data_IF_949496979641
#
_entry.id   IF_949496979641
#
_cell.length_a   1.000
_cell.length_b   1.000
_cell.length_c   1.000
_cell.angle_alpha   90.00
_cell.angle_beta   90.00
_cell.angle_gamma   90.00
#
_symmetry.space_group_name_H-M   'P 1'
#
loop_
_entity.id
_entity.type
_entity.pdbx_description
1 polymer ?
#
# COMPACT_ATOMS: atom_id res chain seq x y z
N UNK A 1 -29.12 -13.33 -11.20
CA UNK A 1 -28.48 -13.02 -10.11
C UNK A 1 -28.17 -14.36 -9.06
N UNK A 2 -27.51 -14.78 -8.57
CA UNK A 2 -27.48 -15.36 -7.59
C UNK A 2 -28.53 -15.37 -6.09
N UNK A 3 -29.59 -16.17 -6.10
CA UNK A 3 -30.45 -15.87 -5.12
C UNK A 3 -29.72 -16.16 -3.20
N UNK A 4 -28.39 -16.65 -3.33
CA UNK A 4 -27.46 -16.88 -1.99
C UNK A 4 -26.21 -16.19 -1.79
N UNK A 5 -26.17 -15.62 -0.78
CA UNK A 5 -24.95 -14.86 -0.71
C UNK A 5 -23.71 -16.10 0.22
N UNK A 6 -22.73 -15.47 0.62
CA UNK A 6 -21.95 -16.22 1.52
C UNK A 6 -21.14 -15.28 2.42
N UNK A 7 -21.26 -15.20 3.65
CA UNK A 7 -20.27 -14.74 4.51
C UNK A 7 -19.22 -15.43 4.80
N UNK A 8 -17.88 -15.59 4.99
CA UNK A 8 -16.44 -16.01 5.23
C UNK A 8 -16.18 -15.38 6.55
N UNK A 9 -15.85 -16.06 7.64
CA UNK A 9 -15.03 -15.17 8.36
C UNK A 9 -13.48 -16.45 8.77
N UNK A 10 -12.52 -15.56 7.89
CA UNK A 10 -10.84 -16.98 7.48
C UNK A 10 -10.53 -16.64 8.97
N UNK A 11 -10.19 -17.91 9.62
CA UNK A 11 -8.74 -17.48 10.46
C UNK A 11 -7.78 -18.45 9.87
N UNK A 12 -6.48 -18.34 10.86
CA UNK A 12 -5.59 -19.33 10.62
C UNK A 12 -5.95 -21.10 10.08
N UNK A 13 -6.74 -21.53 11.79
CA UNK A 13 -7.14 -22.69 11.59
C UNK A 13 -8.41 -23.13 11.48
N UNK A 14 -9.07 -22.36 10.90
CA UNK A 14 -10.99 -22.50 11.02
C UNK A 14 -11.58 -21.21 10.43
N UNK A 15 -12.20 -21.67 8.95
CA UNK A 15 -13.07 -20.42 8.63
C UNK A 15 -14.46 -20.79 9.11
N UNK A 16 -15.41 -19.64 9.86
CA UNK A 16 -16.66 -20.02 9.90
C UNK A 16 -17.49 -19.35 8.03
N UNK A 17 -18.73 -19.93 8.07
CA UNK A 17 -19.18 -20.11 6.61
C UNK A 17 -20.64 -20.05 7.11
N UNK A 18 -21.50 -18.84 6.37
CA UNK A 18 -22.50 -18.59 6.80
C UNK A 18 -23.06 -18.24 5.24
N UNK A 19 -24.04 -19.45 4.67
CA UNK A 19 -24.72 -19.39 3.79
C UNK A 19 -26.08 -18.41 4.00
N UNK A 20 -26.79 -17.60 3.41
CA UNK A 20 -27.74 -16.74 3.38
C UNK A 20 -28.57 -16.66 2.13
N UNK A 21 -29.74 -16.49 2.06
CA UNK A 21 -30.69 -15.91 0.76
C UNK A 21 -31.26 -14.97 1.00
N UNK A 22 -31.28 -14.24 -0.12
CA UNK A 22 -31.33 -12.77 -0.01
C UNK A 22 -32.60 -12.03 0.90
N UNK A 23 -33.72 -13.16 0.89
CA UNK A 23 -34.85 -12.98 1.78
C UNK A 23 -33.95 -12.68 3.41
N UNK A 24 -32.67 -13.62 3.31
CA UNK A 24 -32.18 -13.15 5.12
C UNK A 24 -32.34 -14.50 5.49
N UNK A 25 -32.85 -15.56 4.87
CA UNK A 25 -32.71 -16.87 6.21
C UNK A 25 -31.64 -17.41 5.60
N UNK A 26 -31.02 -18.11 7.43
CA UNK A 26 -29.81 -18.65 6.76
C UNK A 26 -30.10 -20.01 6.12
N UNK A 27 -29.47 -20.45 5.48
CA UNK A 27 -29.77 -21.89 4.55
C UNK A 27 -28.23 -23.02 5.67
N UNK A 28 -27.23 -22.43 6.10
CA UNK A 28 -25.85 -23.38 6.38
C UNK A 28 -25.08 -22.18 7.56
N UNK A 29 -25.06 -23.07 8.41
CA UNK A 29 -23.94 -22.36 9.07
C UNK A 29 -23.14 -23.31 9.61
N UNK A 30 -21.60 -23.34 9.37
CA UNK A 30 -20.65 -24.06 9.49
C UNK A 30 -19.32 -23.86 9.57
N UNK A 31 -18.79 -24.58 10.65
CA UNK A 31 -17.41 -24.10 10.90
C UNK A 31 -16.66 -25.13 10.48
N UNK A 32 -15.27 -24.97 9.65
CA UNK A 32 -15.19 -26.00 8.89
C UNK A 32 -13.40 -25.37 9.29
N UNK A 33 -12.23 -26.66 8.97
CA UNK A 33 -10.70 -26.52 8.75
C UNK A 33 -10.19 -25.29 8.06
N UNK A 34 -9.69 -24.33 8.13
CA UNK A 34 -8.90 -23.77 7.23
C UNK A 34 -8.24 -24.07 6.04
N UNK A 35 -8.72 -25.25 5.10
CA UNK A 35 -8.79 -25.76 4.25
C UNK A 35 -9.59 -25.55 2.92
N UNK A 36 -8.31 -25.77 1.44
CA UNK A 36 -9.25 -25.48 0.43
C UNK A 36 -10.41 -26.28 0.10
N UNK A 37 -10.05 -27.84 0.67
CA UNK A 37 -10.92 -29.08 0.33
C UNK A 37 -11.64 -28.63 1.10
N UNK A 38 -12.30 -28.77 2.64
CA UNK A 38 -12.96 -27.88 3.77
C UNK A 38 -13.94 -27.05 3.04
N UNK A 39 -13.66 -25.91 2.72
CA UNK A 39 -14.07 -24.91 2.26
C UNK A 39 -14.90 -25.23 0.80
N UNK A 40 -14.14 -26.04 -0.15
CA UNK A 40 -14.95 -26.49 -1.40
C UNK A 40 -16.05 -27.18 -1.07
N UNK A 41 -15.77 -27.92 -0.26
CA UNK A 41 -17.00 -29.14 0.29
C UNK A 41 -18.05 -28.52 0.99
N UNK A 42 -17.82 -27.48 1.49
CA UNK A 42 -18.91 -26.56 2.25
C UNK A 42 -19.84 -25.02 1.15
N UNK A 43 -19.27 -25.31 -0.03
CA UNK A 43 -19.82 -24.33 -1.05
C UNK A 43 -20.39 -25.04 -1.77
N UNK A 44 -20.12 -26.47 -2.04
CA UNK A 44 -20.67 -27.19 -2.98
C UNK A 44 -22.33 -27.27 -3.65
N UNK A 45 -23.15 -27.15 -2.46
CA UNK A 45 -24.83 -26.83 -2.95
C UNK A 45 -24.63 -25.14 -3.22
N UNK A 46 -23.82 -24.33 -3.17
CA UNK A 46 -24.12 -23.02 -3.26
C UNK A 46 -23.68 -22.89 -4.74
N UNK A 47 -24.50 -21.88 -5.29
CA UNK A 47 -24.61 -21.48 -6.94
C UNK A 47 -23.81 -20.67 -7.78
N UNK A 48 -22.84 -21.05 -8.27
CA UNK A 48 -21.58 -20.22 -9.00
C UNK A 48 -22.11 -19.07 -9.12
N UNK A 49 -20.96 -18.07 -9.63
CA UNK A 49 -21.64 -16.65 -9.32
C UNK A 49 -22.05 -16.42 -8.28
N UNK A 50 -22.76 -16.80 -6.72
CA UNK A 50 -22.59 -16.51 -5.88
C UNK A 50 -21.65 -15.15 -5.25
N UNK A 51 -21.95 -14.46 -4.48
CA UNK A 51 -20.86 -13.54 -4.02
C UNK A 51 -21.00 -13.94 -3.07
N UNK A 52 -19.35 -13.98 -2.44
CA UNK A 52 -18.76 -14.75 -1.25
C UNK A 52 -17.74 -13.57 -0.58
N UNK A 53 -18.55 -12.75 0.36
CA UNK A 53 -17.41 -11.95 1.62
C UNK A 53 -16.74 -12.48 2.27
N UNK A 54 -15.44 -11.69 2.08
CA UNK A 54 -14.49 -11.68 3.56
C UNK A 54 -13.62 -10.89 3.75
N UNK A 55 -13.35 -11.01 5.35
CA UNK A 55 -12.59 -9.74 5.73
C UNK A 55 -11.03 -9.80 4.92
N UNK A 56 -10.41 -8.54 4.42
CA UNK A 56 -9.18 -7.77 4.33
C UNK A 56 -8.26 -8.67 5.46
N UNK A 57 -7.92 -9.27 5.12
CA UNK A 57 -6.73 -10.11 6.04
C UNK A 57 -5.11 -10.47 5.43
N UNK A 58 -4.28 -9.68 5.85
CA UNK A 58 -2.86 -9.91 4.91
C UNK A 58 -2.68 -11.75 4.86
N UNK A 59 -3.51 -12.21 4.87
CA UNK A 59 -3.65 -14.09 4.43
C UNK A 59 -5.16 -14.49 3.23
N UNK A 60 -5.58 -13.16 2.98
CA UNK A 60 -6.56 -13.44 1.92
C UNK A 60 -6.72 -14.05 0.65
N UNK A 61 -5.61 -13.51 0.43
CA UNK A 61 -5.49 -13.68 -1.27
C UNK A 61 -5.41 -15.30 -1.70
N UNK A 62 -4.80 -16.05 -0.90
CA UNK A 62 -5.26 -17.76 -1.43
C UNK A 62 -6.40 -18.12 -1.85
N UNK A 63 -7.43 -17.22 -0.39
CA UNK A 63 -9.04 -17.68 -0.61
C UNK A 63 -9.77 -16.91 -1.88
N UNK A 64 -9.44 -15.78 -2.15
CA UNK A 64 -9.95 -14.99 -3.07
C UNK A 64 -9.77 -15.51 -5.15
N UNK A 65 -8.50 -15.98 -4.66
CA UNK A 65 -7.91 -17.08 -5.98
C UNK A 65 -8.68 -18.07 -5.95
N UNK A 66 -8.70 -18.86 -5.02
CA UNK A 66 -9.18 -20.40 -4.62
C UNK A 66 -10.49 -20.40 -5.24
N UNK A 67 -11.82 -19.21 -4.43
CA UNK A 67 -13.09 -18.85 -4.96
C UNK A 67 -13.01 -18.44 -6.18
N UNK A 68 -12.41 -17.54 -6.89
CA UNK A 68 -12.41 -17.34 -8.49
C UNK A 68 -12.62 -18.59 -9.10
N UNK A 69 -11.46 -19.66 -8.41
CA UNK A 69 -11.43 -21.09 -9.49
C UNK A 69 -12.69 -21.70 -9.28
N UNK A 70 -13.04 -22.01 -8.17
CA UNK A 70 -14.56 -22.09 -8.17
C UNK A 70 -15.94 -21.45 -9.00
N UNK A 71 -15.48 -20.19 -9.88
CA UNK A 71 -16.35 -19.78 -10.25
C UNK A 71 -17.21 -19.04 -9.35
N UNK A 72 -16.98 -18.86 -8.18
CA UNK A 72 -17.76 -17.54 -7.25
C UNK A 72 -17.27 -16.19 -7.39
N UNK A 73 -17.92 -15.27 -6.48
CA UNK A 73 -17.52 -13.52 -6.93
C UNK A 73 -16.88 -13.64 -5.55
N UNK A 74 -16.03 -13.26 -5.58
CA UNK A 74 -15.41 -13.09 -3.75
C UNK A 74 -15.51 -11.34 -3.83
N UNK A 75 -15.86 -10.83 -2.54
CA UNK A 75 -15.83 -9.94 -2.49
C UNK A 75 -15.41 -9.38 -0.84
N UNK A 76 -14.05 -8.90 -1.21
CA UNK A 76 -13.34 -8.04 -0.17
C UNK A 76 -13.68 -6.85 0.82
N UNK A 77 -14.38 -7.47 2.04
CA UNK A 77 -15.21 -6.63 2.84
C UNK A 77 -13.38 -5.86 3.68
N UNK A 78 -14.08 -4.53 3.69
CA UNK A 78 -12.98 -3.24 4.46
C UNK A 78 -13.33 -3.54 5.55
N UNK A 79 -12.50 -4.11 6.76
CA UNK A 79 -12.35 -4.30 8.18
C UNK A 79 -13.03 -3.14 8.68
N UNK A 80 -12.63 -2.07 8.39
CA UNK A 80 -12.52 -0.69 9.23
C UNK A 80 -14.19 -0.20 9.15
N UNK A 81 -14.56 -0.05 7.75
CA UNK A 81 -15.89 0.35 7.72
C UNK A 81 -17.19 -0.34 7.65
N UNK A 82 -16.56 -1.76 7.85
CA UNK A 82 -17.80 -3.22 8.46
C UNK A 82 -18.21 -2.71 9.92
N UNK A 83 -16.71 -2.72 10.53
CA UNK A 83 -16.99 -2.22 11.96
C UNK A 83 -17.79 -1.33 12.40
N UNK A 84 -17.61 -0.27 11.66
CA UNK A 84 -18.84 1.02 11.69
C UNK A 84 -20.32 0.57 11.44
N UNK A 85 -20.40 -0.12 11.15
CA UNK A 85 -21.90 -1.12 10.42
C UNK A 85 -22.29 -2.04 11.13
N UNK A 86 -21.56 -3.00 11.71
CA UNK A 86 -22.15 -4.36 12.58
C UNK A 86 -21.99 -3.24 14.09
N UNK A 87 -22.85 -4.41 14.50
CA UNK A 87 -23.11 -4.77 16.34
C UNK A 87 -21.89 -4.69 16.93
N UNK A 88 -22.22 -3.53 18.36
CA UNK A 88 -20.80 -4.11 19.12
C UNK A 88 -20.39 -5.69 19.48
N UNK A 89 -20.98 -7.04 19.65
CA UNK A 89 -20.73 -7.96 19.83
C UNK A 89 -20.00 -8.70 18.71
N UNK A 90 -18.95 -9.24 19.40
CA UNK A 90 -18.00 -10.04 18.79
C UNK A 90 -17.46 -10.92 19.04
N UNK A 91 -17.99 -11.82 17.80
CA UNK A 91 -17.47 -13.53 17.56
C UNK A 91 -17.63 -14.00 16.53
N UNK A 92 -16.72 -14.71 16.39
CA UNK A 92 -16.24 -15.41 14.78
C UNK A 92 -18.03 -15.42 13.73
N UNK A 93 -19.05 -16.28 14.54
CA UNK A 93 -19.69 -16.59 13.91
C UNK A 93 -21.16 -15.38 14.06
N UNK A 94 -20.79 -14.16 14.61
CA UNK A 94 -21.47 -13.35 14.31
C UNK A 94 -20.75 -12.24 13.03
N UNK A 95 -19.30 -11.86 12.88
CA UNK A 95 -18.97 -11.71 11.92
C UNK A 95 -18.48 -12.22 10.01
N UNK A 96 -18.99 -13.62 10.16
CA UNK A 96 -19.40 -14.46 9.03
C UNK A 96 -21.07 -13.66 8.33
N UNK A 97 -21.78 -13.81 9.28
CA UNK A 97 -22.79 -13.57 9.28
C UNK A 97 -23.32 -12.46 8.87
N UNK A 98 -22.80 -11.32 9.34
CA UNK A 98 -22.92 -9.84 9.22
C UNK A 98 -21.95 -9.19 7.78
N UNK A 99 -21.08 -10.53 7.39
CA UNK A 99 -20.71 -10.34 5.87
C UNK A 99 -21.65 -10.62 5.26
N UNK A 100 -22.55 -11.90 5.49
CA UNK A 100 -23.29 -12.36 4.79
C UNK A 100 -24.50 -11.57 4.41
N UNK A 101 -25.02 -10.36 5.60
CA UNK A 101 -25.91 -10.03 5.72
C UNK A 101 -25.58 -8.52 4.82
N UNK A 102 -24.35 -7.88 4.93
CA UNK A 102 -24.18 -6.62 4.14
C UNK A 102 -24.07 -7.15 2.94
N UNK A 103 -23.39 -8.41 2.58
CA UNK A 103 -23.40 -8.44 0.82
C UNK A 103 -24.98 -8.95 0.51
N UNK A 104 -26.08 -9.36 0.81
CA UNK A 104 -27.35 -9.38 0.09
C UNK A 104 -28.20 -8.42 0.27
N UNK A 105 -27.88 -7.39 1.17
CA UNK A 105 -28.18 -5.68 1.01
C UNK A 105 -27.39 -5.04 0.04
N UNK A 106 -26.29 -5.47 -0.42
CA UNK A 106 -25.73 -4.41 -1.26
C UNK A 106 -24.91 -3.30 -0.67
N UNK A 107 -24.54 -3.68 0.47
CA UNK A 107 -24.38 -2.90 1.46
C UNK A 107 -22.68 -3.03 2.26
N UNK A 108 -22.42 -3.71 1.49
CA UNK A 108 -21.24 -4.46 2.04
C UNK A 108 -19.81 -3.41 1.45
N UNK A 109 -19.32 -3.16 1.87
CA UNK A 109 -17.90 -1.60 1.82
C UNK A 109 -16.84 -2.45 1.86
N UNK A 110 -16.89 -2.72 0.32
CA UNK A 110 -15.70 -3.81 -0.61
C UNK A 110 -14.28 -2.93 -1.41
N UNK A 111 -13.46 -3.56 -0.42
CA UNK A 111 -12.02 -2.95 -0.90
C UNK A 111 -11.66 -3.25 -2.81
N UNK A 112 -10.87 -3.12 -3.35
CA UNK A 112 -10.36 -3.50 -4.46
C UNK A 112 -9.83 -4.51 -4.28
N UNK A 113 -9.69 -5.60 -5.01
CA UNK A 113 -9.02 -6.74 -5.68
C UNK A 113 -8.24 -6.54 -6.42
N UNK A 114 -6.33 -6.49 -6.18
CA UNK A 114 -6.17 -5.90 -7.38
C UNK A 114 -5.54 -7.44 -7.68
N UNK A 115 -4.88 -7.92 -9.35
CA UNK A 115 -4.70 -8.84 -10.10
C UNK A 115 -3.91 -9.18 -9.44
N UNK A 116 -3.19 -10.53 -9.84
CA UNK A 116 -2.50 -11.67 -9.06
C UNK A 116 -1.03 -11.17 -9.33
N UNK A 117 -0.93 -10.54 -10.33
CA UNK A 117 0.83 -10.10 -10.75
C UNK A 117 1.12 -9.05 -10.60
N UNK A 118 -0.45 -7.85 -9.75
CA UNK A 118 0.12 -6.65 -9.02
C UNK A 118 0.44 -6.99 -7.79
N UNK A 119 -0.19 -8.01 -7.60
CA UNK A 119 -0.53 -8.16 -5.58
C UNK A 119 1.38 -8.82 -5.25
N UNK A 120 2.01 -10.14 -6.66
CA UNK A 120 3.39 -10.29 -6.40
C UNK A 120 4.14 -8.94 -6.49
N UNK A 121 4.04 -8.12 -7.52
CA UNK A 121 4.76 -6.67 -7.65
C UNK A 121 4.40 -5.96 -6.35
N UNK A 122 3.52 -5.24 -6.00
CA UNK A 122 3.59 -4.77 -4.33
C UNK A 122 3.94 -5.76 -3.28
N UNK A 123 4.15 -6.58 -3.35
CA UNK A 123 5.00 -7.62 -2.35
C UNK A 123 6.28 -7.52 -2.70
N UNK A 124 6.96 -7.40 -3.76
CA UNK A 124 8.44 -7.31 -4.11
C UNK A 124 8.90 -6.05 -3.69
N UNK A 125 8.26 -5.21 -4.39
CA UNK A 125 8.25 -3.51 -3.90
C UNK A 125 8.06 -3.50 -2.23
N UNK A 126 7.44 -3.66 -1.61
CA UNK A 126 7.12 -3.50 -0.31
C UNK A 126 8.37 -4.33 0.47
N UNK A 127 9.26 -5.34 0.07
CA UNK A 127 10.52 -5.73 0.22
C UNK A 127 11.40 -5.04 0.11
N UNK A 128 11.76 -4.75 -0.71
CA UNK A 128 12.65 -3.69 -1.37
C UNK A 128 12.64 -2.56 -0.45
N UNK A 129 11.52 -1.82 -0.35
CA UNK A 129 11.38 -0.70 1.16
C UNK A 129 11.82 -1.27 2.29
N UNK A 130 11.45 -2.06 2.83
CA UNK A 130 11.89 -2.57 3.74
C UNK A 130 13.19 -2.76 4.23
N UNK A 131 14.08 -3.68 2.88
CA UNK A 131 15.42 -3.61 2.85
C UNK A 131 16.48 -2.36 2.78
N UNK A 132 15.78 -1.46 2.08
CA UNK A 132 16.15 -0.46 2.36
C UNK A 132 16.11 0.47 4.14
N UNK A 133 14.91 0.40 4.44
CA UNK A 133 14.78 0.88 5.81
C UNK A 133 15.56 -0.03 6.93
N UNK A 134 15.73 -1.28 6.94
CA UNK A 134 17.07 -2.12 7.35
C UNK A 134 18.45 -1.00 7.33
N UNK A 135 19.07 -1.17 5.87
CA UNK A 135 20.13 -0.69 5.56
C UNK A 135 20.43 0.33 6.19
N UNK A 136 19.00 1.59 6.73
CA UNK A 136 18.84 2.45 6.96
C UNK A 136 19.70 2.47 8.26
N UNK A 137 19.00 1.52 9.26
CA UNK A 137 19.12 1.06 10.78
C UNK A 137 20.44 0.65 10.84
N UNK A 138 21.00 -0.34 9.89
CA UNK A 138 22.53 -0.97 10.20
C UNK A 138 23.82 0.43 9.92
N UNK A 139 23.23 1.52 9.12
CA UNK A 139 24.20 2.38 8.74
C UNK A 139 24.06 3.81 10.28
N UNK A 140 22.92 3.57 10.67
CA UNK A 140 22.75 4.44 11.95
C UNK A 140 24.00 3.59 12.83
N UNK A 141 23.54 2.62 12.90
CA UNK A 141 23.99 1.30 13.91
C UNK A 141 25.75 1.68 13.97
N UNK A 142 26.41 1.67 12.87
CA UNK A 142 27.75 1.52 12.26
C UNK A 142 27.81 3.13 12.87
N UNK A 143 27.23 4.13 12.21
CA UNK A 143 27.70 5.78 13.14
C UNK A 143 27.93 5.96 14.79
N UNK A 144 27.10 4.77 15.08
CA UNK A 144 26.15 4.99 16.65
C UNK A 144 28.14 4.25 17.31
N UNK A 145 28.26 3.16 16.73
CA UNK A 145 29.89 2.73 17.10
C UNK A 145 31.13 3.49 16.79
N UNK A 146 30.98 4.31 15.76
CA UNK A 146 32.35 5.52 15.42
C UNK A 146 31.68 6.39 16.81
N UNK A 147 31.04 7.03 17.02
CA UNK A 147 30.84 8.14 17.99
C UNK A 147 31.47 7.51 19.47
N UNK A 148 30.82 6.22 19.92
CA UNK A 148 30.63 5.56 21.40
C UNK A 148 32.77 5.32 20.93
N UNK A 149 33.62 5.95 20.26
CA UNK A 149 34.97 5.22 19.91
C UNK A 149 35.75 6.77 19.62
N UNK A 150 35.04 7.85 19.65
CA UNK A 150 35.47 9.00 18.68
C UNK A 150 36.28 9.09 17.16
N UNK A 151 35.98 8.18 16.43
CA UNK A 151 36.27 7.73 15.17
C UNK A 151 35.37 9.05 14.40
N UNK A 152 35.96 9.98 13.45
CA UNK A 152 35.48 10.37 12.39
C UNK A 152 35.92 9.84 10.86
N UNK A 153 34.58 9.87 10.01
CA UNK A 153 34.98 9.16 9.46
C UNK A 153 34.67 9.97 7.64
N UNK A 154 35.48 10.45 6.87
CA UNK A 154 34.95 11.72 5.76
C UNK A 154 34.43 10.99 4.57
N UNK A 155 33.85 9.84 4.88
CA UNK A 155 33.26 9.49 3.71
C UNK A 155 31.80 8.86 4.06
N UNK A 156 30.57 8.54 3.53
CA UNK A 156 29.10 8.03 3.71
C UNK A 156 29.57 6.62 3.37
N UNK A 157 28.80 6.07 4.35
CA UNK A 157 28.47 4.41 4.23
C UNK A 157 27.65 4.11 3.10
N UNK A 158 26.92 5.00 2.03
CA UNK A 158 26.21 4.62 0.90
C UNK A 158 26.98 4.45 -0.20
N UNK A 159 28.32 4.88 0.01
CA UNK A 159 29.33 4.55 -0.93
C UNK A 159 30.27 3.75 -0.56
N UNK A 160 30.26 2.82 -1.86
CA UNK A 160 31.39 1.70 -1.64
C UNK A 160 32.31 2.41 -0.68
N UNK A 161 33.45 3.48 -1.09
CA UNK A 161 34.62 3.87 -0.51
C UNK A 161 34.44 4.57 0.97
N UNK A 162 32.54 4.87 1.08
CA UNK A 162 32.70 4.88 2.86
C UNK A 162 32.62 3.22 3.35
N UNK A 163 31.84 3.11 3.13
CA UNK A 163 32.32 1.04 3.30
C UNK A 163 33.46 0.41 3.63
N UNK A 164 34.18 0.68 2.19
CA UNK A 164 35.66 0.39 2.84
C UNK A 164 36.53 0.92 3.63
N UNK A 165 36.13 2.11 3.73
CA UNK A 165 37.20 3.55 4.58
C UNK A 165 36.38 2.77 5.83
N UNK A 166 35.34 2.43 6.54
CA UNK A 166 34.81 1.48 7.38
C UNK A 166 35.67 0.76 7.86
N UNK A 167 35.26 -0.39 7.14
CA UNK A 167 36.08 -1.79 6.95
C UNK A 167 37.26 -1.73 7.86
N UNK A 168 38.09 -1.10 6.88
CA UNK A 168 39.27 -0.73 7.38
C UNK A 168 39.78 0.05 8.51
N UNK A 169 38.60 0.15 9.35
CA UNK A 169 38.96 0.68 10.70
C UNK A 169 39.28 -0.54 11.91
N UNK A 170 39.26 -1.49 11.42
CA UNK A 170 39.74 -2.74 12.07
C UNK A 170 38.59 -2.62 13.18
N UNK A 171 37.49 -2.28 13.32
CA UNK A 171 36.37 -2.81 14.60
C UNK A 171 35.53 -3.78 13.72
N UNK A 172 35.00 -4.65 15.63
CA UNK A 172 34.67 -6.10 14.63
C UNK A 172 33.21 -5.73 14.17
N UNK A 173 32.65 -5.22 14.99
CA UNK A 173 31.06 -4.73 14.87
C UNK A 173 30.91 -4.25 13.25
N UNK A 174 31.38 -2.87 13.63
CA UNK A 174 31.92 -2.22 11.62
C UNK A 174 31.80 -3.01 10.85
N UNK A 175 32.85 -4.13 10.76
CA UNK A 175 33.03 -4.78 9.91
C UNK A 175 32.14 -5.87 9.28
N UNK A 176 30.92 -6.19 10.54
CA UNK A 176 29.91 -7.11 10.42
C UNK A 176 28.84 -6.15 9.73
N UNK A 177 28.37 -5.11 9.85
CA UNK A 177 27.06 -4.23 9.42
C UNK A 177 28.20 -3.79 8.31
N UNK A 178 29.10 -3.62 8.24
CA UNK A 178 29.44 -3.11 6.20
C UNK A 178 29.30 -4.81 5.70
N UNK A 179 29.38 -5.27 5.88
CA UNK A 179 29.62 -6.90 5.08
C UNK A 179 27.86 -7.07 4.85
N UNK A 180 26.92 -6.63 5.88
CA UNK A 180 25.63 -6.40 5.81
C UNK A 180 24.97 -5.86 4.77
N UNK A 181 25.58 -4.31 5.05
CA UNK A 181 25.40 -3.24 4.28
C UNK A 181 25.51 -3.85 2.26
N UNK A 182 26.34 -4.29 2.42
CA UNK A 182 27.50 -4.59 1.22
C UNK A 182 25.79 -5.89 0.55
N UNK A 183 25.85 -6.91 1.30
CA UNK A 183 24.26 -7.78 1.17
C UNK A 183 23.27 -6.74 0.38
N UNK A 184 23.04 -6.32 1.53
CA UNK A 184 21.61 -5.34 1.15
C UNK A 184 21.43 -4.64 -0.18
N UNK A 185 22.47 -4.15 -0.18
CA UNK A 185 22.88 -3.50 -1.51
C UNK A 185 22.65 -4.31 -2.95
N UNK A 186 23.66 -5.25 -2.87
CA UNK A 186 23.19 -6.57 -3.91
C UNK A 186 21.98 -7.10 -4.17
N UNK A 187 21.69 -7.64 -3.35
CA UNK A 187 20.28 -7.88 -3.46
C UNK A 187 19.13 -6.77 -3.87
N UNK A 188 19.52 -5.67 -3.59
CA UNK A 188 18.48 -4.46 -4.21
C UNK A 188 18.60 -4.33 -5.33
N UNK A 189 19.81 -4.46 -6.05
CA UNK A 189 20.23 -4.19 -7.19
C UNK A 189 19.97 -5.10 -7.89
N UNK A 190 19.95 -6.44 -7.60
CA UNK A 190 19.15 -7.91 -8.07
C UNK A 190 17.54 -7.70 -8.05
N UNK A 191 16.95 -7.38 -7.53
CA UNK A 191 15.77 -6.68 -7.40
C UNK A 191 15.41 -5.80 -8.57
N UNK A 192 16.17 -4.86 -8.22
CA UNK A 192 15.93 -3.55 -9.46
C UNK A 192 15.92 -4.01 -11.04
N UNK A 193 17.04 -4.63 -11.29
CA UNK A 193 17.37 -5.91 -12.26
C UNK A 193 16.32 -6.29 -12.86
N UNK A 194 15.85 -7.06 -12.28
CA UNK A 194 14.58 -8.17 -12.34
C UNK A 194 13.64 -7.29 -12.84
N UNK A 195 13.13 -5.96 -12.16
CA UNK A 195 12.08 -5.22 -12.34
C UNK A 195 11.63 -4.53 -13.34
N UNK A 196 13.18 -4.11 -13.95
CA UNK A 196 13.11 -3.20 -15.06
C UNK A 196 13.32 -3.94 -16.05
N UNK A 197 13.90 -5.42 -15.93
CA UNK A 197 13.95 -5.98 -17.33
C UNK A 197 11.82 -6.70 -17.92
N UNK A 198 11.54 -6.52 -16.46
CA UNK A 198 9.97 -7.32 -16.71
C UNK A 198 9.41 -6.09 -16.89
N UNK A 199 9.22 -4.36 -16.42
CA UNK A 199 8.27 -3.59 -16.40
C UNK A 199 9.05 -2.76 -16.51
N UNK A 200 10.19 -1.93 -17.50
CA UNK A 200 10.56 -0.98 -17.67
C UNK A 200 10.16 -0.41 -19.00
N UNK A 201 9.76 -1.45 -19.70
CA UNK A 201 8.78 -0.58 -21.18
C UNK A 201 7.34 -0.45 -20.94
N UNK A 202 6.59 -0.84 -19.50
CA UNK A 202 5.25 -0.50 -19.50
C UNK A 202 4.48 1.16 -19.63
N UNK A 203 4.02 1.25 -20.75
CA UNK A 203 4.13 2.85 -21.03
C UNK A 203 3.37 3.91 -19.82
N UNK A 204 2.71 2.96 -18.24
CA UNK A 204 2.33 4.21 -17.96
C UNK A 204 3.56 4.38 -16.53
N UNK A 205 4.58 3.37 -16.84
CA UNK A 205 5.66 3.50 -15.59
C UNK A 205 6.85 4.41 -16.21
N UNK A 206 6.56 4.39 -17.86
CA UNK A 206 7.45 5.78 -18.74
C UNK A 206 7.17 6.92 -18.27
N UNK A 207 5.67 7.08 -18.72
CA UNK A 207 4.08 8.01 -18.21
C UNK A 207 5.47 8.57 -16.75
N UNK A 208 5.02 8.07 -16.14
CA UNK A 208 5.15 8.42 -14.46
C UNK A 208 6.50 9.00 -14.03
N UNK A 209 7.55 8.16 -14.68
CA UNK A 209 9.16 8.80 -14.71
C UNK A 209 9.41 10.17 -15.50
N UNK A 210 8.81 10.32 -16.57
CA UNK A 210 8.64 11.89 -17.19
C UNK A 210 8.33 12.97 -16.15
N UNK A 211 7.95 12.61 -15.03
CA UNK A 211 7.59 13.67 -13.37
C UNK A 211 9.04 13.75 -13.38
N UNK A 212 9.53 14.82 -13.07
CA UNK A 212 11.11 15.44 -12.25
C UNK A 212 11.01 14.97 -10.97
N UNK A 213 11.76 13.94 -10.45
CA UNK A 213 12.08 12.96 -8.97
C UNK A 213 11.55 12.09 -8.91
N UNK A 214 10.75 11.39 -9.70
CA UNK A 214 10.04 10.52 -9.86
C UNK A 214 10.80 9.02 -10.90
N UNK A 215 11.88 8.59 -10.13
CA UNK A 215 13.02 7.43 -10.80
C UNK A 215 12.03 6.29 -11.17
N UNK A 216 13.09 5.40 -11.44
CA UNK A 216 11.80 3.68 -11.89
C UNK A 216 10.76 2.68 -10.88
N UNK A 217 11.51 3.12 -9.63
CA UNK A 217 11.20 2.20 -8.53
C UNK A 217 9.97 3.10 -8.04
N UNK A 218 10.02 4.04 -7.96
CA UNK A 218 8.91 5.03 -7.95
C UNK A 218 7.63 5.34 -8.70
N UNK A 219 7.57 5.41 -9.36
CA UNK A 219 6.91 5.18 -10.77
C UNK A 219 6.25 3.56 -10.82
N UNK A 220 7.09 2.27 -10.94
CA UNK A 220 6.72 1.46 -10.35
C UNK A 220 6.07 0.63 -9.25
N UNK A 221 6.15 1.67 -8.35
CA UNK A 221 5.40 1.60 -6.92
C UNK A 221 3.97 2.42 -6.85
N UNK A 222 4.52 3.46 -7.31
CA UNK A 222 3.14 4.04 -8.59
C UNK A 222 1.45 3.37 -8.44
N UNK A 223 2.21 2.74 -9.81
CA UNK A 223 1.99 2.02 -10.40
C UNK A 223 1.22 0.93 -9.78
N UNK A 224 2.12 -0.43 -9.35
CA UNK A 224 1.71 -1.25 -8.49
C UNK A 224 0.62 -0.76 -7.51
N UNK A 225 0.05 0.23 -6.94
CA UNK A 225 0.11 0.68 -5.33
C UNK A 225 -1.43 1.22 -6.20
N UNK A 226 -1.83 1.69 -7.25
CA UNK A 226 -2.81 2.51 -7.83
C UNK A 226 -3.21 1.10 -8.46
N UNK A 227 -2.70 0.20 -9.05
CA UNK A 227 -3.55 -0.51 -10.22
C UNK A 227 -3.60 0.22 -11.78
N UNK A 228 -4.95 0.39 -11.48
CA UNK A 228 -5.54 1.06 -12.56
C UNK A 228 -6.03 2.33 -12.23
N UNK A 229 -5.85 3.32 -12.79
CA UNK A 229 -6.37 5.06 -12.97
C UNK A 229 -7.73 5.14 -12.72
N UNK A 230 -8.26 4.81 -13.61
CA UNK A 230 -9.41 4.72 -14.29
C UNK A 230 -10.76 4.65 -12.86
N UNK A 231 -9.96 3.48 -11.77
CA UNK A 231 -10.65 3.49 -10.34
C UNK A 231 -11.10 4.92 -10.08
N UNK A 232 -10.34 5.65 -10.15
CA UNK A 232 -10.16 7.09 -9.43
C UNK A 232 -10.98 8.13 -10.68
N UNK A 233 -12.05 8.41 -10.52
CA UNK A 233 -13.43 9.51 -11.35
C UNK A 233 -12.61 11.04 -11.39
N UNK A 234 -11.58 11.45 -10.42
CA UNK A 234 -11.07 12.41 -9.98
C UNK A 234 -9.46 12.59 -9.17
N UNK A 235 -8.78 13.60 -9.36
CA UNK A 235 -7.27 13.04 -8.60
C UNK A 235 -7.77 13.45 -6.88
N UNK A 236 -8.63 13.79 -6.45
CA UNK A 236 -9.45 14.06 -5.16
C UNK A 236 -9.56 12.70 -4.18
N UNK A 237 -9.96 11.94 -5.72
CA UNK A 237 -10.30 10.45 -4.72
C UNK A 237 -9.19 9.52 -4.74
N UNK A 238 -7.86 9.53 -5.26
CA UNK A 238 -6.81 9.70 -5.73
C UNK A 238 -5.87 9.84 -4.22
N UNK A 239 -6.02 11.24 -4.03
CA UNK A 239 -5.51 11.85 -2.96
C UNK A 239 -6.19 11.39 -1.52
N UNK A 240 -7.26 11.05 -1.20
CA UNK A 240 -8.59 10.12 -0.50
C UNK A 240 -7.66 8.98 0.09
N UNK A 241 -7.72 8.27 -1.11
CA UNK A 241 -6.74 6.78 -1.21
C UNK A 241 -5.92 6.84 -1.18
N UNK A 242 -4.63 7.63 -0.77
CA UNK A 242 -3.43 7.75 -0.19
C UNK A 242 -3.50 8.29 0.82
N UNK A 243 -4.49 8.92 1.58
CA UNK A 243 -4.86 9.20 2.59
C UNK A 243 -3.82 10.51 2.96
N UNK A 244 -3.97 11.89 2.02
CA UNK A 244 -3.14 12.75 2.10
C UNK A 244 -4.24 13.76 2.10
N UNK A 245 -5.52 13.86 2.62
CA UNK A 245 -6.41 15.17 2.53
C UNK A 245 -6.59 14.76 4.04
N UNK A 246 -6.67 16.33 4.58
CA UNK A 246 -6.89 16.19 6.22
C UNK A 246 -8.07 15.93 6.18
N UNK A 247 -9.11 15.15 7.16
CA UNK A 247 -10.01 14.76 7.78
C UNK A 247 -10.82 15.97 8.11
N UNK A 248 -11.95 16.57 7.64
CA UNK A 248 -12.54 17.69 8.07
C UNK A 248 -13.43 17.00 9.70
N UNK A 249 -13.49 18.09 10.46
CA UNK A 249 -14.86 17.97 11.72
C UNK A 249 -15.05 18.99 11.33
N UNK A 250 -16.48 19.03 11.36
CA UNK A 250 -17.68 19.89 11.44
C UNK A 250 -18.50 19.72 12.50
N UNK A 251 -18.58 20.51 13.44
CA UNK A 251 -19.75 20.17 14.02
C UNK A 251 -20.20 21.72 14.37
N UNK A 252 -21.81 22.26 14.18
CA UNK A 252 -22.36 23.22 13.92
C UNK A 252 -21.42 23.97 13.18
N UNK A 253 -21.17 25.21 13.52
CA UNK A 253 -20.20 26.55 12.84
C UNK A 253 -18.79 26.22 13.14
N UNK A 254 -18.31 25.67 14.08
CA UNK A 254 -17.12 24.59 14.44
C UNK A 254 -16.08 23.77 13.18
N UNK A 255 -15.49 24.54 12.31
CA UNK A 255 -14.83 23.25 11.18
C UNK A 255 -13.20 23.66 11.64
N UNK A 256 -12.57 22.33 11.73
CA UNK A 256 -11.32 21.96 12.48
C UNK A 256 -10.88 21.48 11.40
N UNK A 257 -10.01 21.34 11.01
CA UNK A 257 -9.01 20.33 10.15
C UNK A 257 -8.28 19.14 10.69
N UNK A 258 -8.70 18.12 11.37
CA UNK A 258 -7.92 17.07 12.26
C UNK A 258 -6.78 16.32 11.27
N UNK A 259 -6.40 15.27 11.93
CA UNK A 259 -5.27 14.36 11.40
C UNK A 259 -5.77 13.99 9.90
N UNK A 260 -4.70 13.77 9.56
CA UNK A 260 -5.05 13.00 7.93
C UNK A 260 -5.55 12.06 7.95
N UNK A 261 -6.68 11.87 6.36
CA UNK A 261 -7.03 10.66 6.43
C UNK A 261 -6.76 9.38 6.18
N UNK A 262 -7.21 8.17 6.61
CA UNK A 262 -7.11 6.78 6.98
C UNK A 262 -6.51 6.67 5.10
N UNK A 263 -5.30 6.23 4.49
CA UNK A 263 -5.49 5.19 3.77
C UNK A 263 -4.20 4.74 3.33
N UNK A 264 -3.63 4.54 2.31
CA UNK A 264 -3.11 3.26 1.53
C UNK A 264 -1.49 3.94 2.01
N UNK A 265 -0.76 3.64 2.91
CA UNK A 265 0.53 3.84 3.90
C UNK A 265 1.92 3.47 2.79
N UNK A 266 1.23 3.17 1.71
CA UNK A 266 2.91 2.78 1.12
C UNK A 266 2.32 4.13 -0.36
N UNK A 267 1.76 4.53 -0.91
CA UNK A 267 1.09 5.16 -1.81
C UNK A 267 1.32 6.65 -0.79
N UNK A 268 1.25 6.58 0.04
CA UNK A 268 0.99 7.79 1.14
C UNK A 268 2.99 8.41 1.28
N UNK A 269 3.69 7.42 1.41
CA UNK A 269 4.82 7.16 1.35
C UNK A 269 5.49 7.88 0.40
N UNK A 270 5.53 7.25 -0.68
CA UNK A 270 6.04 7.08 -2.17
C UNK A 270 5.46 8.46 -2.69
N UNK A 271 4.55 8.96 -2.60
CA UNK A 271 4.45 10.40 -2.57
C UNK A 271 4.91 11.65 -1.86
N UNK A 272 5.15 11.34 -0.97
CA UNK A 272 6.16 12.15 0.06
C UNK A 272 7.62 11.94 -0.55
N UNK A 273 8.02 10.57 -0.64
CA UNK A 273 9.52 11.14 -0.98
C UNK A 273 9.41 11.46 -2.27
N UNK A 274 8.52 10.97 -3.55
CA UNK A 274 9.08 11.96 -4.65
C UNK A 274 8.76 13.76 -4.53
N UNK A 275 7.75 13.82 -3.30
CA UNK A 275 7.77 14.97 -3.31
C UNK A 275 8.68 15.81 -3.06
N UNK A 276 9.84 15.03 -2.20
CA UNK A 276 11.08 15.96 -1.58
C UNK A 276 12.26 15.59 -2.57
N UNK A 277 12.12 14.84 -3.54
CA UNK A 277 13.12 14.54 -4.77
C UNK A 277 12.12 15.77 -5.70
N UNK A 278 10.53 16.04 -5.84
CA UNK A 278 10.38 16.90 -7.10
C UNK A 278 11.20 17.89 -6.55
N UNK A 279 10.91 18.76 -5.42
CA UNK A 279 11.22 19.88 -4.80
C UNK A 279 12.85 20.08 -5.05
N UNK A 280 13.42 18.87 -5.05
CA UNK A 280 15.01 18.86 -5.45
C UNK A 280 15.47 19.29 -7.05
N UNK A 281 14.96 18.26 -7.53
CA UNK A 281 15.33 18.17 -8.90
C UNK A 281 14.81 18.96 -9.63
N UNK A 282 13.60 19.81 -9.26
CA UNK A 282 13.02 21.19 -10.15
C UNK A 282 12.71 22.35 -8.95
N UNK A 283 13.71 23.01 -8.53
CA UNK A 283 13.55 23.81 -7.32
C UNK A 283 12.92 25.56 -8.31
N UNK A 284 13.20 25.39 -9.68
CA UNK A 284 12.12 26.51 -10.09
C UNK A 284 10.95 26.19 -10.14
N UNK A 285 10.35 25.14 -10.35
CA UNK A 285 8.96 24.47 -10.34
C UNK A 285 7.90 25.53 -10.10
N UNK A 286 6.71 25.42 -9.77
CA UNK A 286 5.23 25.73 -9.47
C UNK A 286 5.43 25.04 -7.94
N UNK A 287 5.59 23.57 -7.93
CA UNK A 287 5.75 23.16 -6.39
C UNK A 287 6.69 23.50 -5.68
N UNK A 288 7.71 23.46 -6.04
CA UNK A 288 8.86 24.56 -5.19
C UNK A 288 8.49 25.28 -4.58
N UNK A 289 7.90 26.03 -5.62
CA UNK A 289 7.15 27.51 -4.87
C UNK A 289 6.01 27.19 -3.98
N UNK A 290 5.50 26.49 -3.95
CA UNK A 290 4.24 25.76 -3.10
C UNK A 290 4.76 25.46 -1.55
N UNK A 291 5.92 25.03 -2.31
CA UNK A 291 6.78 24.57 -0.96
C UNK A 291 7.31 25.17 -0.12
N UNK A 292 7.99 26.67 -0.84
CA UNK A 292 8.55 27.31 0.21
C UNK A 292 7.71 28.84 0.54
N UNK A 293 6.49 28.88 0.19
CA UNK A 293 4.99 29.56 0.48
C UNK A 293 4.56 29.01 2.07
N UNK A 294 4.76 27.52 1.76
CA UNK A 294 3.89 26.59 3.09
C UNK A 294 4.87 26.82 3.84
N UNK A 295 6.36 26.53 3.94
CA UNK A 295 7.32 26.66 4.69
C UNK A 295 7.21 27.68 5.39
N UNK A 296 7.14 29.11 4.68
CA UNK A 296 6.85 30.36 5.14
C UNK A 296 6.20 30.62 6.04
N UNK A 297 4.60 30.40 5.64
CA UNK A 297 3.70 30.55 6.21
C UNK A 297 3.48 29.47 7.88
N UNK A 298 3.99 28.46 7.40
CA UNK A 298 3.75 27.25 8.84
C UNK A 298 5.19 27.04 9.67
N UNK A 299 6.45 27.12 9.36
CA UNK A 299 7.14 27.10 9.88
C UNK A 299 7.88 25.52 10.30
N UNK A 300 7.27 24.61 9.03
CA UNK A 300 7.39 23.30 9.28
C UNK A 300 7.14 22.98 7.88
N UNK A 301 8.46 21.79 7.41
CA UNK A 301 8.95 21.82 6.19
C UNK A 301 8.03 20.23 6.20
N UNK A 302 7.74 19.36 7.08
CA UNK A 302 7.17 18.45 7.23
C UNK A 302 5.63 18.56 6.82
N UNK A 303 4.79 20.17 6.39
CA UNK A 303 3.87 19.79 6.53
C UNK A 303 3.48 20.53 5.35
N UNK A 304 5.01 21.62 4.87
CA UNK A 304 4.87 21.61 3.78
C UNK A 304 4.79 20.78 2.01
N UNK A 305 5.67 19.93 2.62
CA UNK A 305 6.29 18.69 2.04
C UNK A 305 4.48 17.81 1.65
N UNK A 306 4.03 17.57 2.78
CA UNK A 306 3.00 17.15 2.33
C UNK A 306 1.65 17.52 1.75
N UNK A 307 1.66 19.58 1.09
CA UNK A 307 0.91 19.54 0.71
C UNK A 307 1.34 19.34 -1.22
N UNK A 308 2.80 19.68 -0.91
CA UNK A 308 3.55 19.28 -2.47
C UNK A 308 3.19 17.97 -3.20
N UNK A 309 3.26 16.55 -2.03
CA UNK A 309 2.78 15.33 -2.28
C UNK A 309 1.35 15.45 -2.34
N UNK A 310 0.60 16.18 -1.81
CA UNK A 310 -0.84 16.16 -2.46
C UNK A 310 -1.06 17.04 -3.95
N UNK A 311 -0.39 17.91 -4.36
CA UNK A 311 -0.79 18.67 -5.49
C UNK A 311 0.16 17.43 -6.50
N UNK A 312 1.47 16.58 -6.59
CA UNK A 312 1.98 15.53 -6.97
C UNK A 312 0.71 14.33 -7.39
N UNK A 313 -0.21 14.13 -6.59
CA UNK A 313 -1.34 12.93 -7.09
C UNK A 313 -1.99 13.71 -8.21
N UNK A 314 -2.39 14.95 -7.95
CA UNK A 314 -2.62 15.16 -9.51
C UNK A 314 -1.88 15.69 -10.53
N UNK A 315 -0.87 15.68 -10.10
CA UNK A 315 -0.01 15.62 -11.62
C UNK A 315 0.35 13.95 -12.22
N UNK A 316 0.30 13.34 -11.17
CA UNK A 316 0.36 11.58 -11.63
C UNK A 316 -0.79 11.19 -12.26
N UNK A 317 -2.46 11.76 -11.61
CA UNK A 317 -3.69 11.27 -12.28
C UNK A 317 -3.69 11.95 -13.55
N UNK A 318 -3.18 13.27 -14.15
CA UNK A 318 -3.44 13.86 -14.94
C UNK A 318 -2.34 13.11 -16.05
N UNK A 319 -1.18 12.54 -15.53
CA UNK A 319 -0.27 12.29 -16.70
C UNK A 319 -0.40 10.96 -16.96
N UNK A 320 -1.46 10.35 -16.09
CA UNK A 320 -1.48 8.84 -16.58
C UNK A 320 -2.76 8.36 -17.35
N UNK A 321 -3.95 9.21 -16.73
CA UNK A 321 -4.93 9.33 -17.06
C UNK A 321 -5.16 9.76 -18.70
N UNK A 322 -4.53 10.95 -19.17
CA UNK A 322 -4.50 11.34 -20.03
C UNK A 322 -3.74 11.40 -21.42
N UNK A 323 -2.69 9.91 -20.50
CA UNK A 323 -1.46 9.49 -21.82
C UNK A 323 -0.55 10.70 -21.81
N UNK A 324 -0.31 11.53 -21.42
CA UNK A 324 0.97 12.64 -21.59
C UNK A 324 1.90 12.73 -20.61
N UNK A 325 2.96 13.34 -20.88
CA UNK A 325 4.57 13.02 -20.14
C UNK A 325 4.12 14.22 -19.66
N UNK A 326 5.02 14.76 -18.66
CA UNK A 326 4.99 16.10 -17.97
C UNK A 326 5.71 16.81 -18.77
N UNK A 327 5.20 17.92 -18.57
CA UNK A 327 6.26 19.16 -18.83
C UNK A 327 5.94 20.14 -17.85
N UNK A 328 7.17 20.71 -17.56
CA UNK A 328 8.12 21.68 -16.88
C UNK A 328 7.40 22.97 -17.29
N UNK A 329 6.24 23.87 -17.01
CA UNK A 329 5.98 25.18 -17.11
C UNK A 329 6.70 26.25 -16.38
#
# INVERSE_FOLDING_TARGET
MSEVVVGLDVHLKNTQVTVMKLNGEIIKRERVQASKKELKRCLESVPKGSGVALESAGFCWPWIDFLKELEFEPLLANPLKVKLRAEDVKNDKVDSRTLAHLTRMNWLPTCYVPPSELRWLRSLLRHRAFRTKLSTGVKNRTKSEFRKRDITLDADLKTLKGRRAAFNLDVFEVKQNVELLDLMDRQSKEIEAMLRRKYGDLKPVQLLMSIPGVGFTSALTLYAEICDIKRFSHPEKLAHYAGLVPKVRQSGEHSSMGRESKGDKWLKWIFIEAAWSHVRFCPEGHLAEVFSEVCNRKGNKKDAIKVVARKLVNVVWYVWTYEKEFVVK
#
